data_IF_516974131359
#
_entry.id   IF_516974131359
#
_cell.length_a   1.000
_cell.length_b   1.000
_cell.length_c   1.000
_cell.angle_alpha   90.00
_cell.angle_beta   90.00
_cell.angle_gamma   90.00
#
_symmetry.space_group_name_H-M   'P 1'
#
loop_
_entity.id
_entity.type
_entity.pdbx_description
1 polymer ?
#
# COMPACT_ATOMS: atom_id res chain seq x y z
N UNK A 1 3.29 -0.13 5.96
CA UNK A 1 4.05 -0.25 4.86
C UNK A 1 4.52 1.20 4.97
N UNK A 2 5.88 1.93 4.98
CA UNK A 2 6.00 2.77 4.64
C UNK A 2 6.36 3.34 3.12
N UNK A 3 5.64 4.45 2.82
CA UNK A 3 5.97 4.67 1.25
C UNK A 3 6.97 5.73 0.93
N UNK A 4 7.67 5.89 -0.27
CA UNK A 4 8.56 7.19 0.06
C UNK A 4 7.95 8.39 -0.33
N UNK A 5 6.58 8.65 -1.02
CA UNK A 5 6.09 10.09 -0.92
C UNK A 5 4.99 9.64 -0.59
N UNK A 6 4.42 11.25 -0.62
CA UNK A 6 2.57 11.63 0.33
C UNK A 6 1.59 10.95 -1.24
N UNK A 7 2.16 11.39 -2.13
CA UNK A 7 1.67 11.12 -3.65
C UNK A 7 1.30 9.01 -3.59
N UNK A 8 2.29 8.64 -3.08
CA UNK A 8 1.96 7.05 -2.91
C UNK A 8 1.30 6.66 -2.43
N UNK A 9 0.71 7.05 -0.94
CA UNK A 9 0.03 6.54 -0.34
C UNK A 9 -1.32 7.06 -0.69
N UNK A 10 -1.80 8.21 -1.39
CA UNK A 10 -3.18 8.78 -2.01
C UNK A 10 -3.32 7.62 -3.26
N UNK A 11 -2.60 7.33 -3.91
CA UNK A 11 -2.54 5.85 -5.02
C UNK A 11 -2.80 4.70 -4.35
N UNK A 12 -1.81 4.53 -3.18
CA UNK A 12 -2.37 3.11 -2.59
C UNK A 12 -3.44 2.88 -1.63
N UNK A 13 -3.65 3.93 -1.27
CA UNK A 13 -5.50 4.06 -1.08
C UNK A 13 -6.95 3.95 -2.24
N UNK A 14 -6.34 3.59 -3.44
CA UNK A 14 -6.96 3.11 -4.14
C UNK A 14 -7.30 1.67 -4.01
N UNK A 15 -6.66 1.15 -3.65
CA UNK A 15 -6.47 -0.80 -3.68
C UNK A 15 -7.51 -0.76 -2.52
N UNK A 16 -8.42 -1.85 -2.46
CA UNK A 16 -9.73 -2.06 -1.78
C UNK A 16 -9.00 -2.94 -0.90
N UNK A 17 -9.16 -2.36 0.81
CA UNK A 17 -8.79 -2.74 1.62
C UNK A 17 -7.31 -2.19 1.79
N UNK A 18 -6.74 -1.52 1.88
CA UNK A 18 -5.78 -0.42 1.36
C UNK A 18 -6.04 0.80 2.33
N UNK A 19 -5.42 0.66 3.69
CA UNK A 19 -6.05 2.04 4.94
C UNK A 19 -4.32 2.83 4.64
N UNK A 20 -5.29 4.35 5.22
CA UNK A 20 -3.81 5.55 5.70
C UNK A 20 -3.99 5.09 6.73
N UNK A 21 -2.88 4.58 7.91
CA UNK A 21 -2.53 4.46 9.16
C UNK A 21 -2.12 5.88 9.58
N UNK A 22 -2.49 5.83 11.00
CA UNK A 22 -2.01 7.54 11.48
C UNK A 22 -0.22 7.38 11.60
N UNK A 23 0.12 8.49 10.12
CA UNK A 23 1.13 8.27 9.91
C UNK A 23 1.13 9.27 8.49
N UNK A 24 2.44 10.11 8.41
CA UNK A 24 2.01 10.63 6.88
C UNK A 24 1.99 10.20 5.09
N UNK A 25 3.07 9.19 6.06
CA UNK A 25 3.48 7.94 4.45
C UNK A 25 2.91 6.73 4.82
N UNK A 26 2.41 5.75 5.81
CA UNK A 26 2.11 4.37 6.27
C UNK A 26 0.86 4.01 5.74
N UNK A 27 0.68 2.86 5.38
CA UNK A 27 -0.39 2.08 5.11
C UNK A 27 -0.70 0.92 5.81
N UNK A 28 -1.45 0.37 5.78
CA UNK A 28 -2.12 -0.81 6.27
C UNK A 28 -3.01 -1.53 5.80
N UNK A 29 -2.77 -3.00 5.61
CA UNK A 29 -3.64 -3.69 5.16
C UNK A 29 -3.90 -4.64 5.72
N UNK A 30 -4.81 -5.64 5.51
CA UNK A 30 -5.33 -7.06 6.30
C UNK A 30 -5.56 -8.20 4.93
N UNK A 31 -4.45 -9.39 4.99
CA UNK A 31 -4.50 -10.50 4.31
C UNK A 31 -5.15 -11.68 5.07
N UNK A 32 -5.56 -12.69 4.90
CA UNK A 32 -6.39 -13.70 5.21
C UNK A 32 -4.94 -14.56 5.45
N UNK A 33 -4.36 -14.47 4.53
CA UNK A 33 -2.80 -15.35 4.37
C UNK A 33 -1.61 -14.89 4.22
N UNK A 34 -0.42 -15.03 3.54
CA UNK A 34 0.74 -14.41 3.89
C UNK A 34 0.79 -14.53 1.96
N UNK A 35 0.42 -15.44 1.50
CA UNK A 35 0.37 -15.14 0.07
C UNK A 35 -0.44 -14.11 -0.38
N UNK A 36 -2.11 -13.89 0.09
CA UNK A 36 -2.64 -12.48 -0.43
C UNK A 36 -1.52 -11.72 0.30
N UNK A 37 -1.35 -11.26 1.15
CA UNK A 37 -0.54 -9.71 2.24
C UNK A 37 0.38 -9.79 0.92
N UNK A 38 1.11 -10.81 0.13
CA UNK A 38 2.30 -10.76 -0.50
C UNK A 38 2.14 -9.94 -1.87
N UNK A 39 0.82 -10.30 -2.53
CA UNK A 39 0.15 -10.15 -3.80
C UNK A 39 -0.16 -8.48 -3.37
N UNK A 40 -0.43 -8.08 -1.95
CA UNK A 40 -0.99 -6.62 -2.15
C UNK A 40 0.14 -5.54 -2.05
N UNK A 41 1.39 -6.57 -1.07
CA UNK A 41 2.98 -5.83 -1.37
C UNK A 41 3.30 -6.19 -3.27
N UNK A 42 3.50 -6.45 -3.30
CA UNK A 42 3.51 -6.02 -4.63
C UNK A 42 3.11 -5.43 -5.77
N UNK A 43 1.77 -5.24 -5.54
CA UNK A 43 0.84 -4.08 -6.14
C UNK A 43 1.45 -2.72 -5.65
N UNK A 44 1.60 -3.11 -4.40
CA UNK A 44 2.09 -1.25 -3.53
C UNK A 44 3.26 -0.85 -4.42
N UNK A 45 4.36 -1.89 -4.67
CA UNK A 45 5.48 -1.73 -5.19
C UNK A 45 5.64 -1.81 -6.67
N UNK A 46 4.20 -2.25 -7.47
CA UNK A 46 4.19 -1.80 -8.88
C UNK A 46 4.08 -0.17 -9.12
N UNK A 47 2.60 -0.21 -8.16
CA UNK A 47 1.89 1.66 -8.21
C UNK A 47 3.17 2.46 -7.81
N UNK A 48 4.55 1.71 -7.37
CA UNK A 48 5.60 3.02 -6.71
C UNK A 48 6.46 2.99 -7.90
N UNK A 49 6.45 2.46 -8.47
CA UNK A 49 6.75 2.39 -10.23
C UNK A 49 6.18 3.68 -11.60
N UNK A 50 5.12 3.59 -11.48
CA UNK A 50 4.44 4.27 -12.35
C UNK A 50 4.68 5.91 -11.89
N UNK A 51 4.91 6.62 -12.86
CA UNK A 51 5.57 7.90 -12.98
C UNK A 51 4.12 9.18 -12.59
#
# INVERSE_FOLDING_TARGET
>A
MDLHSPSAVDMATLIPGVERAAGARTVTFTGRDVAEAYDVVQLLVQLAQVK
#
